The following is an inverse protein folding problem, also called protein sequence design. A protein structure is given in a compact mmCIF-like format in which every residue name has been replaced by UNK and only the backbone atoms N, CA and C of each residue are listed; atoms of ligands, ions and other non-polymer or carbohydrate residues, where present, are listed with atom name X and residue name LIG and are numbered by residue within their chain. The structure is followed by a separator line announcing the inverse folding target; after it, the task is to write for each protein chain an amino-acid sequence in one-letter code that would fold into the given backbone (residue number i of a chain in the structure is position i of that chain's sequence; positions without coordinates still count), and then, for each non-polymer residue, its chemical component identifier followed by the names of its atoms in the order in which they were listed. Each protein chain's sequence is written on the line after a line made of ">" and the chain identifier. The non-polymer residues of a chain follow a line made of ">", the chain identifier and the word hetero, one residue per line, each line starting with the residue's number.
data_IF_677638954913
#
_entry.id   IF_677638954913
#
_cell.length_a   1.000
_cell.length_b   1.000
_cell.length_c   1.000
_cell.angle_alpha   90.00
_cell.angle_beta   90.00
_cell.angle_gamma   90.00
#
_symmetry.space_group_name_H-M   'P 1'
#
loop_
_entity.id
_entity.type
_entity.pdbx_description
1 polymer ?
#
# COMPACT_ATOMS: atom_id res chain seq x y z
N UNK A 1 5.67 9.33 -4.19
CA UNK A 1 4.86 9.12 -5.93
C UNK A 1 3.57 9.09 -5.70
N UNK A 2 2.98 8.80 -6.69
CA UNK A 2 1.48 8.75 -6.40
C UNK A 2 0.70 6.97 -7.03
N UNK A 3 0.69 6.28 -5.82
CA UNK A 3 0.26 5.22 -6.61
C UNK A 3 -0.81 4.58 -6.58
N UNK A 4 -1.74 3.76 -6.83
CA UNK A 4 -3.03 3.52 -6.09
C UNK A 4 -3.46 1.68 -6.81
N UNK A 5 -3.76 1.45 -5.03
CA UNK A 5 -3.71 -0.52 -4.83
C UNK A 5 -5.41 -0.69 -4.81
N UNK A 6 -5.93 -1.67 -5.21
CA UNK A 6 -6.52 -2.09 -4.80
C UNK A 6 -6.71 -3.80 -4.58
N UNK A 7 -6.79 -4.21 -3.32
CA UNK A 7 -6.78 -5.48 -2.85
C UNK A 7 -8.66 -5.91 -3.22
N UNK A 8 -8.86 -7.31 -3.62
CA UNK A 8 -9.73 -8.08 -3.24
C UNK A 8 -9.93 -9.60 -2.68
N UNK A 9 -10.53 -9.99 -1.94
CA UNK A 9 -10.70 -10.81 -1.16
C UNK A 9 -11.63 -12.06 -1.88
N UNK A 10 -10.72 -13.52 -1.40
CA UNK A 10 -11.48 -14.34 -2.26
C UNK A 10 -12.98 -14.85 -2.28
N UNK A 11 -13.65 -14.59 -1.61
CA UNK A 11 -14.97 -14.49 -1.64
C UNK A 11 -15.80 -13.67 -2.50
N UNK A 12 -15.36 -12.09 -2.42
CA UNK A 12 -15.33 -11.39 -3.13
C UNK A 12 -14.88 -11.34 -4.75
N UNK A 13 -14.10 -12.89 -5.61
CA UNK A 13 -13.91 -12.42 -6.80
C UNK A 13 -14.88 -14.28 -7.39
N UNK A 14 -14.85 -13.81 -9.04
CA UNK A 14 -15.53 -14.73 -9.22
C UNK A 14 -15.40 -16.15 -9.00
N UNK A 15 -13.85 -16.60 -9.39
CA UNK A 15 -13.08 -17.70 -8.87
C UNK A 15 -12.76 -18.21 -7.86
N UNK A 16 -13.13 -17.52 -6.73
CA UNK A 16 -12.74 -17.67 -5.49
C UNK A 16 -11.09 -17.37 -5.29
N UNK A 17 -10.19 -17.10 -5.92
CA UNK A 17 -8.78 -16.50 -6.32
C UNK A 17 -8.83 -15.18 -5.17
N UNK A 18 -7.25 -15.17 -4.78
CA UNK A 18 -7.13 -13.74 -4.38
C UNK A 18 -6.73 -12.72 -5.08
N UNK A 19 -6.89 -11.43 -4.94
CA UNK A 19 -5.77 -10.09 -5.90
C UNK A 19 -5.45 -9.12 -5.37
N UNK A 20 -4.47 -8.67 -5.87
CA UNK A 20 -3.77 -7.35 -5.32
C UNK A 20 -3.51 -6.67 -6.89
N UNK A 21 -3.67 -5.83 -6.74
CA UNK A 21 -3.19 -4.82 -7.90
C UNK A 21 -2.61 -3.38 -7.69
N UNK A 22 -1.87 -2.90 -8.49
CA UNK A 22 -1.39 -1.67 -7.96
C UNK A 22 -0.87 -1.01 -9.56
N UNK A 23 -1.32 0.77 -9.82
CA UNK A 23 -0.55 1.41 -10.37
C UNK A 23 1.08 1.89 -9.57
N UNK A 24 2.10 2.31 -10.73
CA UNK A 24 3.11 2.82 -10.09
C UNK A 24 3.45 4.24 -10.95
N UNK A 25 3.09 5.01 -10.00
CA UNK A 25 3.25 6.24 -11.03
C UNK A 25 4.38 7.60 -10.52
N UNK A 26 5.29 8.29 -11.63
CA UNK A 26 6.59 8.68 -11.17
C UNK A 26 6.07 9.89 -11.00
N UNK A 27 6.84 10.96 -10.33
CA UNK A 27 6.88 12.50 -10.18
C UNK A 27 6.32 13.09 -11.03
N UNK A 28 5.61 14.16 -11.14
CA UNK A 28 5.45 15.05 -12.35
C UNK A 28 6.45 15.41 -13.40
N UNK A 29 6.31 15.01 -14.40
CA UNK A 29 7.24 14.94 -15.23
C UNK A 29 8.21 14.63 -15.03
N UNK A 30 8.51 13.24 -14.95
CA UNK A 30 9.48 12.41 -14.76
C UNK A 30 8.61 11.04 -15.32
N UNK A 31 9.24 9.55 -15.92
CA UNK A 31 8.76 8.72 -16.36
C UNK A 31 9.92 7.59 -16.09
N UNK A 32 9.96 6.60 -15.12
CA UNK A 32 10.77 5.74 -14.91
C UNK A 32 10.76 4.59 -15.14
N UNK A 33 11.60 3.82 -16.42
CA UNK A 33 11.31 2.42 -17.07
C UNK A 33 11.51 1.66 -16.08
N UNK A 34 10.08 0.22 -16.08
CA UNK A 34 10.46 -0.46 -14.79
C UNK A 34 10.95 -1.78 -16.22
N UNK A 35 11.25 -2.72 -15.74
CA UNK A 35 11.55 -3.98 -16.50
C UNK A 35 11.19 -5.49 -15.72
N UNK A 36 10.16 -6.19 -16.18
CA UNK A 36 9.94 -7.25 -15.63
C UNK A 36 11.19 -8.50 -15.92
N UNK A 37 11.41 -8.79 -14.11
CA UNK A 37 12.69 -10.05 -14.25
C UNK A 37 11.69 -11.41 -13.08
N UNK A 38 12.93 -12.26 -13.42
CA UNK A 38 13.03 -13.33 -12.75
C UNK A 38 13.88 -13.66 -11.64
N UNK A 39 14.33 -13.36 -10.92
CA UNK A 39 15.18 -13.30 -9.67
C UNK A 39 15.25 -14.71 -9.01
N UNK A 40 16.68 -15.57 -9.64
CA UNK A 40 16.90 -17.03 -9.25
C UNK A 40 17.76 -16.52 -7.64
N UNK A 41 17.64 -17.85 -6.52
CA UNK A 41 18.35 -17.94 -5.68
C UNK A 41 19.90 -17.32 -5.61
N UNK A 42 20.53 -18.05 -6.63
CA UNK A 42 22.32 -17.56 -6.86
C UNK A 42 22.34 -16.24 -7.42
N UNK A 43 21.20 -14.98 -7.98
CA UNK A 43 21.39 -14.02 -7.80
C UNK A 43 20.94 -13.19 -7.37
N UNK A 44 21.00 -13.30 -6.08
CA UNK A 44 20.59 -13.08 -4.84
C UNK A 44 21.60 -12.71 -3.56
N UNK A 45 22.32 -11.68 -3.06
CA UNK A 45 23.09 -11.38 -2.19
C UNK A 45 22.90 -11.87 -1.15
N UNK A 46 24.04 -11.91 -0.46
CA UNK A 46 23.96 -12.41 1.28
C UNK A 46 23.97 -11.30 2.24
N UNK A 47 24.25 -10.22 1.36
CA UNK A 47 24.04 -8.91 2.29
C UNK A 47 23.84 -7.84 1.74
N UNK A 48 22.34 -7.36 1.81
CA UNK A 48 21.94 -6.04 0.97
C UNK A 48 22.40 -4.83 0.73
N UNK A 49 22.65 -3.70 0.30
CA UNK A 49 23.16 -2.73 0.60
C UNK A 49 21.94 -1.64 -0.58
N UNK A 50 21.13 -0.74 0.69
CA UNK A 50 20.38 0.26 -0.43
C UNK A 50 21.68 1.33 -0.98
N UNK A 51 20.67 1.70 -2.15
CA UNK A 51 21.07 2.86 -2.97
C UNK A 51 21.28 4.28 -2.50
N UNK A 52 19.61 4.58 -1.77
CA UNK A 52 19.40 5.65 -1.62
C UNK A 52 19.77 5.80 0.07
N UNK A 53 19.51 5.10 0.79
CA UNK A 53 19.25 4.97 2.68
C UNK A 53 21.41 4.76 2.93
N UNK A 54 21.50 3.71 2.28
CA UNK A 54 22.99 3.08 2.16
C UNK A 54 23.06 2.52 3.66
N UNK A 55 21.82 1.68 3.99
CA UNK A 55 21.24 0.71 4.98
C UNK A 55 21.74 -0.55 4.78
N UNK A 56 22.65 -1.13 5.23
CA UNK A 56 23.51 -2.70 5.07
C UNK A 56 23.25 -3.73 5.85
N UNK A 57 22.10 -4.92 5.20
CA UNK A 57 21.27 -5.90 5.60
C UNK A 57 21.91 -6.95 5.93
N UNK A 58 22.50 -7.77 5.79
CA UNK A 58 22.52 -9.23 5.82
C UNK A 58 20.86 -10.32 5.81
N UNK A 59 21.27 -10.69 4.44
CA UNK A 59 19.83 -11.28 4.47
C UNK A 59 20.09 -12.89 4.86
N UNK A 60 18.78 -13.81 5.07
CA UNK A 60 18.57 -14.81 5.12
C UNK A 60 19.65 -15.69 4.27
N UNK A 61 19.92 -16.94 4.39
CA UNK A 61 20.31 -18.05 3.79
C UNK A 61 19.28 -18.62 3.26
N UNK A 62 19.23 -19.11 1.89
CA UNK A 62 18.24 -19.86 0.94
C UNK A 62 16.97 -19.18 0.39
N UNK A 63 17.30 -18.04 -0.05
CA UNK A 63 16.18 -17.40 -0.30
C UNK A 63 15.28 -18.05 -1.79
N UNK A 64 13.98 -17.93 -1.98
CA UNK A 64 13.65 -18.75 -2.90
C UNK A 64 13.71 -17.54 -4.15
N UNK A 65 13.27 -18.17 -5.50
CA UNK A 65 13.05 -17.37 -6.38
C UNK A 65 12.38 -16.59 -6.55
N UNK A 66 11.63 -15.13 -7.06
CA UNK A 66 11.06 -14.34 -6.97
C UNK A 66 11.07 -13.79 -8.34
N UNK A 67 9.41 -13.11 -8.98
CA UNK A 67 9.89 -12.16 -9.80
C UNK A 67 9.31 -10.64 -9.50
N UNK A 68 9.51 -9.84 -10.27
CA UNK A 68 10.07 -8.54 -9.66
C UNK A 68 9.95 -7.46 -10.96
N UNK A 69 9.49 -6.52 -10.87
CA UNK A 69 9.68 -5.17 -11.89
C UNK A 69 10.25 -4.24 -11.28
N UNK A 70 11.85 -4.06 -11.12
CA UNK A 70 12.76 -3.09 -11.08
C UNK A 70 12.73 -2.02 -11.88
N UNK A 71 13.61 -1.32 -11.25
CA UNK A 71 13.90 0.40 -12.22
C UNK A 71 14.75 -0.68 -13.56
N UNK A 72 14.37 -0.18 -15.24
CA UNK A 72 15.34 -0.61 -15.94
C UNK A 72 16.72 0.18 -15.92
N UNK A 73 17.11 1.41 -15.26
CA UNK A 73 17.76 1.95 -15.25
C UNK A 73 18.82 1.71 -14.28
N UNK A 74 19.67 1.69 -14.29
CA UNK A 74 20.86 0.93 -13.42
C UNK A 74 21.74 2.39 -12.38
N UNK A 75 22.25 1.94 -11.22
CA UNK A 75 22.53 3.18 -10.12
C UNK A 75 21.23 3.82 -9.67
N UNK A 76 20.19 3.85 -9.76
CA UNK A 76 19.20 4.03 -9.02
C UNK A 76 18.52 3.55 -8.29
N UNK A 77 18.99 2.56 -7.50
CA UNK A 77 18.16 1.76 -6.62
C UNK A 77 17.25 0.59 -7.71
N UNK A 78 17.31 -0.40 -6.59
CA UNK A 78 16.37 -1.40 -7.32
C UNK A 78 14.72 -1.26 -7.52
N UNK A 79 14.13 -0.73 -6.68
CA UNK A 79 12.55 -0.35 -6.55
C UNK A 79 11.80 -2.00 -7.12
N UNK A 80 12.04 -2.44 -6.45
CA UNK A 80 11.44 -3.88 -6.95
C UNK A 80 9.77 -4.14 -7.27
N UNK A 81 8.98 -3.06 -6.88
CA UNK A 81 7.62 -2.72 -6.78
C UNK A 81 6.68 -3.42 -6.49
N UNK A 82 6.75 -4.78 -6.89
CA UNK A 82 5.97 -5.87 -6.93
C UNK A 82 6.16 -7.31 -7.06
N UNK A 83 6.36 -8.18 -6.88
CA UNK A 83 6.39 -9.63 -7.42
C UNK A 83 5.84 -10.99 -6.55
N UNK A 84 6.09 -12.11 -6.73
CA UNK A 84 5.61 -13.13 -6.60
C UNK A 84 6.58 -14.33 -6.30
N UNK A 85 7.27 -14.83 -5.18
CA UNK A 85 7.70 -16.13 -4.93
C UNK A 85 7.36 -17.35 -5.03
N UNK A 86 8.16 -18.36 -5.31
CA UNK A 86 7.95 -19.33 -5.85
C UNK A 86 6.91 -20.21 -4.63
N UNK A 87 6.99 -20.03 -3.78
CA UNK A 87 5.90 -20.33 -2.53
C UNK A 87 4.34 -19.71 -3.07
N UNK A 88 3.78 -19.24 -4.12
CA UNK A 88 3.20 -18.46 -4.44
C UNK A 88 2.68 -17.01 -2.98
N UNK A 89 3.75 -16.49 -2.75
CA UNK A 89 3.34 -15.53 -2.31
C UNK A 89 3.44 -14.40 -3.06
N UNK A 90 2.56 -13.12 -2.84
CA UNK A 90 2.72 -11.88 -3.55
C UNK A 90 2.95 -10.75 -2.75
N UNK A 91 3.92 -9.30 -2.95
CA UNK A 91 3.60 -8.70 -2.57
C UNK A 91 3.32 -7.33 -2.99
N UNK A 92 2.80 -6.47 -3.16
CA UNK A 92 3.25 -4.63 -4.00
C UNK A 92 3.61 -4.17 -3.03
N UNK A 93 4.81 -3.55 -3.33
CA UNK A 93 5.75 -2.07 -2.08
C UNK A 93 5.83 -1.18 -3.77
N UNK A 94 5.28 0.00 -3.14
CA UNK A 94 4.68 -0.08 -2.25
C UNK A 94 2.77 1.46 -2.09
N UNK A 95 2.10 2.10 -0.77
CA UNK A 95 1.72 3.25 -1.44
C UNK A 95 2.30 3.99 -0.75
N UNK A 96 2.45 5.02 -1.07
CA UNK A 96 3.28 6.42 -0.28
C UNK A 96 2.27 6.66 0.39
N UNK A 97 2.44 6.72 1.75
CA UNK A 97 1.40 7.28 2.24
C UNK A 97 1.95 8.33 2.96
N UNK A 98 1.43 9.25 4.21
CA UNK A 98 1.58 10.31 4.87
C UNK A 98 0.83 9.79 6.64
N UNK A 99 1.92 10.12 7.52
CA UNK A 99 1.56 10.35 9.18
C UNK A 99 1.35 11.77 9.33
N UNK A 100 0.69 12.29 9.97
CA UNK A 100 0.82 13.52 10.69
C UNK A 100 1.68 14.03 11.47
N UNK A 101 1.86 15.69 11.41
CA UNK A 101 3.02 16.05 12.50
C UNK A 101 3.55 15.92 13.76
N UNK A 102 2.30 15.03 14.45
CA UNK A 102 2.18 14.68 15.47
C UNK A 102 2.99 13.65 15.84
N UNK A 103 2.63 12.07 15.19
CA UNK A 103 3.39 11.47 15.25
C UNK A 103 4.62 11.25 14.53
N UNK A 104 4.96 12.14 13.30
CA UNK A 104 6.43 12.11 12.70
C UNK A 104 7.73 12.72 13.83
N UNK A 105 6.89 13.64 14.55
CA UNK A 105 7.47 14.65 15.74
C UNK A 105 7.71 13.17 16.98
N UNK A 106 7.11 12.40 17.08
CA UNK A 106 7.15 11.46 18.19
C UNK A 106 8.30 9.98 18.02
N UNK A 107 7.89 10.07 16.36
CA UNK A 107 8.84 8.83 15.69
C UNK A 107 9.15 9.45 14.71
N UNK A 108 10.43 10.10 14.39
CA UNK A 108 10.57 10.52 13.34
C UNK A 108 11.26 9.71 12.41
N UNK A 109 11.42 9.88 10.85
CA UNK A 109 11.90 8.78 9.50
C UNK A 109 13.29 8.85 9.96
N UNK A 110 13.63 7.78 9.74
CA UNK A 110 15.37 7.42 9.59
C UNK A 110 15.70 7.65 8.39
N UNK A 111 16.06 8.76 8.08
CA UNK A 111 16.34 9.93 6.96
C UNK A 111 18.16 9.66 6.86
N UNK A 112 18.80 9.19 6.07
CA UNK A 112 20.32 9.26 5.35
C UNK A 112 21.12 10.74 5.52
N UNK A 113 21.51 10.24 6.36
CA UNK A 113 22.54 12.28 6.60
C UNK A 113 24.00 11.63 6.06
N UNK A 114 24.72 12.64 4.70
CA UNK A 114 25.96 12.34 4.50
C UNK A 114 26.70 12.79 5.01
N UNK A 115 27.90 12.35 5.28
CA UNK A 115 29.13 13.17 5.64
C UNK A 115 29.45 14.09 5.64
N UNK A 116 29.44 15.08 6.57
CA UNK A 116 29.46 16.52 6.89
C UNK A 116 30.41 16.41 8.02
N UNK A 117 31.15 17.99 7.95
CA UNK A 117 31.77 18.67 9.32
C UNK A 117 32.40 17.57 10.18
N UNK A 118 33.44 16.96 9.30
CA UNK A 118 34.12 15.56 10.11
C UNK A 118 33.57 14.53 10.26
N UNK A 119 31.98 14.41 10.67
CA UNK A 119 31.14 13.20 11.11
C UNK A 119 30.86 12.30 9.62
N UNK A 120 31.05 11.11 9.84
CA UNK A 120 30.91 9.97 9.65
C UNK A 120 29.42 9.94 8.75
N UNK A 121 29.23 9.27 8.01
CA UNK A 121 27.54 9.20 7.31
C UNK A 121 26.53 8.44 8.38
N UNK A 122 25.03 8.66 8.12
CA UNK A 122 24.37 8.01 9.03
C UNK A 122 23.50 7.07 8.09
N UNK A 123 23.65 6.14 8.16
CA UNK A 123 22.52 5.39 7.19
C UNK A 123 21.11 5.84 7.52
N UNK A 124 20.23 5.61 6.25
CA UNK A 124 18.74 5.86 6.86
C UNK A 124 18.37 4.54 6.92
N UNK A 125 16.86 4.32 7.01
CA UNK A 125 15.87 3.12 6.94
C UNK A 125 15.80 2.30 6.16
N UNK A 126 15.07 1.89 5.98
CA UNK A 126 14.64 0.88 4.60
C UNK A 126 13.51 1.53 4.08
N UNK A 127 12.72 1.33 2.64
CA UNK A 127 12.02 2.22 2.22
C UNK A 127 11.39 1.21 0.31
N UNK A 128 10.93 1.83 -0.42
CA UNK A 128 10.39 0.84 -1.10
C UNK A 128 11.28 0.91 -2.49
N UNK A 129 12.62 1.20 -2.35
CA UNK A 129 13.55 0.80 -3.28
C UNK A 129 14.10 -1.22 -2.57
N UNK A 130 13.73 -0.91 -1.39
CA UNK A 130 14.91 -1.64 -0.41
C UNK A 130 13.61 -3.38 -0.48
N UNK A 131 11.81 -2.85 -0.01
CA UNK A 131 11.29 -3.72 0.94
C UNK A 131 11.11 -5.09 -0.39
N UNK A 132 10.78 -4.90 -1.39
CA UNK A 132 10.32 -6.66 -2.14
C UNK A 132 11.43 -8.02 -2.05
N UNK A 133 12.98 -6.84 -2.13
CA UNK A 133 14.02 -7.65 -2.27
C UNK A 133 14.73 -7.91 -0.66
N UNK A 134 14.19 -7.49 0.43
CA UNK A 134 14.16 -8.11 1.96
C UNK A 134 13.19 -8.87 2.63
N UNK A 135 12.03 -8.73 1.31
CA UNK A 135 10.91 -9.46 2.36
C UNK A 135 10.82 -10.79 1.49
N UNK A 136 10.27 -10.28 -0.01
CA UNK A 136 9.23 -11.40 -0.67
C UNK A 136 9.98 -12.69 -0.84
N UNK A 137 11.70 -12.72 -0.87
CA UNK A 137 12.24 -13.95 -1.46
C UNK A 137 12.46 -14.95 -0.18
N UNK A 138 12.38 -14.64 1.55
CA UNK A 138 12.17 -15.28 2.44
C UNK A 138 11.20 -15.24 3.16
N UNK A 139 9.68 -15.56 2.63
CA UNK A 139 8.13 -15.81 3.20
C UNK A 139 7.47 -16.88 2.43
N UNK A 140 6.78 -17.47 3.15
CA UNK A 140 5.82 -18.90 2.73
C UNK A 140 4.13 -18.44 2.79
N UNK A 141 4.16 -17.08 2.90
CA UNK A 141 2.55 -17.32 3.46
C UNK A 141 2.52 -15.29 3.55
N UNK A 142 1.17 -14.67 3.25
CA UNK A 142 1.30 -13.60 3.53
C UNK A 142 1.06 -12.86 4.77
N UNK A 143 0.76 -13.45 6.18
CA UNK A 143 1.35 -13.21 7.41
C UNK A 143 2.78 -13.26 7.84
N UNK A 144 3.70 -14.02 7.30
CA UNK A 144 4.82 -14.29 7.08
C UNK A 144 5.65 -12.96 7.18
N UNK A 145 5.18 -12.34 5.73
CA UNK A 145 5.12 -11.10 4.87
C UNK A 145 4.75 -9.89 6.34
N UNK A 146 4.14 -9.68 6.24
CA UNK A 146 3.37 -8.89 7.41
C UNK A 146 4.68 -9.01 9.14
N UNK A 147 4.81 -10.44 9.00
CA UNK A 147 5.51 -10.32 10.25
C UNK A 147 7.25 -9.86 10.07
N UNK A 148 7.72 -10.70 9.02
CA UNK A 148 9.00 -10.41 8.92
C UNK A 148 9.27 -8.50 8.06
N UNK A 149 8.69 -7.84 7.47
CA UNK A 149 8.96 -6.57 7.38
C UNK A 149 8.72 -5.58 8.03
N UNK A 150 7.16 -5.97 9.74
CA UNK A 150 7.28 -5.48 11.39
C UNK A 150 8.56 -5.65 12.18
N UNK A 151 9.05 -6.32 11.40
CA UNK A 151 10.20 -6.84 12.46
C UNK A 151 11.89 -6.10 11.42
N UNK A 152 12.00 -5.74 10.71
CA UNK A 152 12.80 -5.36 9.58
C UNK A 152 12.20 -3.20 10.17
N UNK A 153 11.07 -3.38 10.33
CA UNK A 153 10.66 -1.66 10.14
C UNK A 153 11.25 -1.36 12.22
N UNK A 154 11.01 -2.07 12.50
CA UNK A 154 11.36 -1.85 14.46
C UNK A 154 12.55 -1.63 14.82
N UNK A 155 13.55 -2.74 13.84
CA UNK A 155 15.17 -2.85 13.66
C UNK A 155 16.11 -2.10 13.19
N UNK A 156 15.48 -0.99 11.99
CA UNK A 156 16.30 -0.54 10.95
C UNK A 156 15.48 0.84 10.67
N UNK A 157 14.34 1.02 11.15
CA UNK A 157 13.14 2.00 10.96
C UNK A 157 13.21 2.43 9.16
N UNK A 158 12.07 3.18 8.67
CA UNK A 158 11.69 3.75 7.27
C UNK A 158 12.48 5.14 7.15
N UNK A 159 12.98 5.56 6.32
CA UNK A 159 13.16 7.07 5.76
C UNK A 159 12.00 7.73 4.74
N UNK A 160 10.92 6.61 5.11
CA UNK A 160 9.35 7.01 4.10
C UNK A 160 8.19 5.98 4.76
N UNK A 161 7.27 6.77 4.60
CA UNK A 161 5.83 6.15 4.78
C UNK A 161 5.19 5.25 3.94
N UNK A 162 4.90 4.29 3.98
CA UNK A 162 4.33 3.28 2.89
C UNK A 162 3.34 2.49 3.42
N UNK A 163 2.34 1.87 2.30
CA UNK A 163 1.19 1.14 2.58
C UNK A 163 1.63 -0.08 1.76
N UNK A 164 1.84 -1.64 2.08
CA UNK A 164 2.20 -2.89 1.44
C UNK A 164 1.03 -3.65 1.55
N UNK A 165 0.97 -4.37 0.62
CA UNK A 165 0.16 -5.78 0.70
C UNK A 165 0.86 -6.84 1.04
N UNK A 166 0.32 -7.77 1.07
CA UNK A 166 0.75 -8.95 1.34
C UNK A 166 -0.19 -10.46 0.87
N UNK A 167 -0.16 -11.25 -0.11
CA UNK A 167 -1.19 -12.34 -0.74
C UNK A 167 -0.44 -13.76 -0.95
N UNK A 168 -1.19 -14.58 -0.22
CA UNK A 168 -1.17 -15.79 -0.57
C UNK A 168 -2.94 -15.94 -1.05
N UNK A 169 -2.51 -17.63 -1.35
CA UNK A 169 -3.96 -17.74 -1.91
C UNK A 169 -5.63 -18.03 -0.88
N UNK A 170 -4.49 -17.79 0.50
CA UNK A 170 -5.89 -17.78 1.69
C UNK A 170 -6.38 -16.61 1.77
N UNK A 171 -4.95 -15.69 2.18
CA UNK A 171 -5.56 -14.06 2.76
C UNK A 171 -4.81 -12.95 2.15
N UNK A 172 -5.26 -12.14 2.49
CA UNK A 172 -4.91 -10.64 2.06
C UNK A 172 -4.03 -10.13 3.50
N UNK A 173 -3.32 -9.46 3.13
CA UNK A 173 -3.18 -8.54 4.48
C UNK A 173 -2.42 -6.74 4.30
N UNK A 174 -2.99 -5.98 4.77
CA UNK A 174 -2.21 -5.00 4.44
C UNK A 174 -1.74 -3.93 5.44
N UNK A 175 -0.82 -3.52 5.55
CA UNK A 175 0.72 -3.15 6.40
C UNK A 175 0.57 -1.63 5.96
N UNK A 176 0.55 -0.81 6.90
CA UNK A 176 0.54 0.43 6.85
C UNK A 176 1.46 0.96 8.11
N UNK A 177 3.28 1.48 7.23
CA UNK A 177 3.99 2.16 8.40
C UNK A 177 3.41 3.18 9.27
N UNK A 178 3.63 3.48 10.36
CA UNK A 178 3.65 4.69 11.29
C UNK A 178 4.88 5.31 12.16
N UNK A 179 4.74 6.19 11.20
CA UNK A 179 6.86 7.15 11.93
C UNK A 179 7.56 6.41 10.95
N UNK A 180 8.72 6.66 11.43
CA UNK A 180 9.76 6.15 11.79
C UNK A 180 10.19 4.46 11.94
N UNK A 181 9.36 3.97 12.95
CA UNK A 181 9.70 2.29 13.20
C UNK A 181 8.59 1.53 13.55
N UNK A 182 6.98 2.66 13.67
CA UNK A 182 6.16 1.66 14.27
C UNK A 182 4.98 1.31 13.16
N UNK A 183 4.65 -0.07 13.07
CA UNK A 183 3.77 -0.03 12.05
C UNK A 183 1.94 -0.66 12.59
N UNK A 184 1.34 -1.13 11.54
CA UNK A 184 0.12 -1.64 12.16
C UNK A 184 -0.30 -2.73 10.70
N UNK A 185 -0.72 -3.76 10.83
CA UNK A 185 -1.41 -4.68 9.74
C UNK A 185 -2.92 -4.95 10.00
N UNK A 186 -3.66 -5.07 8.91
CA UNK A 186 -4.74 -5.77 8.71
C UNK A 186 -5.46 -6.47 8.02
N UNK A 187 -5.86 -7.61 8.28
CA UNK A 187 -6.26 -9.21 7.38
C UNK A 187 -7.42 -7.97 6.91
N UNK A 188 -7.18 -8.29 5.41
CA UNK A 188 -8.24 -8.37 4.39
C UNK A 188 -9.31 -8.87 4.65
N UNK A 189 -11.20 -8.90 5.31
CA UNK A 189 -11.85 -9.90 4.81
C UNK A 189 -12.35 -10.66 3.40
N UNK A 190 -12.38 -11.53 3.65
CA UNK A 190 -12.30 -12.73 2.56
C UNK A 190 -13.89 -12.25 1.60
N UNK A 191 -14.36 -11.86 1.94
CA UNK A 191 -15.73 -11.21 1.53
C UNK A 191 -15.82 -9.42 0.64
N UNK A 192 -14.83 -8.86 0.98
CA UNK A 192 -14.70 -7.22 0.88
C UNK A 192 -13.56 -7.34 -0.41
N UNK A 193 -13.77 -6.07 -0.61
CA UNK A 193 -12.06 -5.03 -1.28
C UNK A 193 -12.06 -3.90 -0.54
N UNK A 194 -10.79 -3.15 -0.63
CA UNK A 194 -9.74 -2.52 -0.22
C UNK A 194 -9.52 -1.71 -1.86
N UNK A 195 -9.77 -0.47 -1.32
CA UNK A 195 -9.03 0.61 -2.03
C UNK A 195 -8.11 1.64 -1.65
N UNK A 196 -6.92 1.52 -1.89
CA UNK A 196 -6.02 2.66 -1.38
C UNK A 196 -5.26 3.45 -2.52
N UNK A 197 -5.49 4.58 -1.91
CA UNK A 197 -4.68 6.09 -2.42
C UNK A 197 -3.74 6.05 -1.58
N UNK A 198 -2.73 7.15 -1.78
CA UNK A 198 -1.77 7.49 -0.71
C UNK A 198 -1.74 8.08 0.67
N UNK A 199 -2.72 7.60 0.80
CA UNK A 199 -3.16 8.12 2.53
C UNK A 199 -3.24 6.71 3.48
N UNK A 200 -3.04 6.83 4.66
CA UNK A 200 -3.42 5.92 5.70
C UNK A 200 -4.80 5.95 5.68
N UNK A 201 -5.58 4.08 5.16
CA UNK A 201 -6.43 3.90 5.27
C UNK A 201 -7.29 3.15 6.17
N UNK A 202 -7.10 2.37 7.27
CA UNK A 202 -7.40 1.50 7.71
C UNK A 202 -7.61 2.30 8.93
N UNK A 203 -9.69 1.99 9.12
CA UNK A 203 -10.45 3.22 9.98
C UNK A 203 -11.08 2.39 11.14
N UNK A 204 -10.68 0.65 11.20
CA UNK A 204 -10.76 0.49 12.40
C UNK A 204 -9.56 -0.46 12.76
N UNK A 205 -9.12 -0.54 14.11
CA UNK A 205 -7.97 -1.85 15.07
C UNK A 205 -8.75 -1.73 16.08
N UNK A 206 -8.38 -3.25 16.12
CA UNK A 206 -8.33 -4.12 17.57
C UNK A 206 -7.12 -4.40 18.03
N UNK A 207 -6.82 -3.58 19.31
CA UNK A 207 -5.62 -3.70 20.03
C UNK A 207 -5.50 -5.46 20.68
N UNK A 208 -6.63 -5.71 21.24
CA UNK A 208 -6.95 -6.69 21.75
C UNK A 208 -6.58 -8.40 20.96
N UNK A 209 -6.96 -8.08 19.84
CA UNK A 209 -7.04 -9.05 18.84
C UNK A 209 -4.80 -8.81 18.49
N UNK A 210 -5.06 -7.63 17.72
CA UNK A 210 -3.18 -7.69 17.88
C UNK A 210 -2.54 -8.32 18.89
N UNK A 211 -2.41 -7.94 19.87
CA UNK A 211 -1.93 -8.17 20.90
C UNK A 211 -1.91 -9.41 22.04
N UNK A 212 -3.20 -10.38 21.25
CA UNK A 212 -3.88 -11.61 21.78
C UNK A 212 -3.82 -12.86 20.71
N UNK A 213 -4.92 -13.05 20.06
CA UNK A 213 -4.72 -14.37 19.14
C UNK A 213 -4.40 -13.79 17.62
N UNK A 214 -4.30 -12.79 17.02
CA UNK A 214 -3.57 -12.03 16.43
C UNK A 214 -3.87 -12.50 15.13
N UNK A 215 -5.45 -12.74 14.57
CA UNK A 215 -6.16 -13.18 14.20
C UNK A 215 -6.40 -12.58 12.50
N UNK A 216 -6.68 -11.29 13.15
CA UNK A 216 -7.43 -10.25 12.24
C UNK A 216 -6.38 -8.95 12.34
N UNK A 217 -5.48 -8.64 13.39
CA UNK A 217 -4.86 -7.51 13.24
C UNK A 217 -3.23 -7.92 13.99
N UNK A 218 -2.40 -6.95 13.36
CA UNK A 218 -1.15 -7.33 13.69
C UNK A 218 -0.10 -5.25 13.95
N UNK A 219 0.84 -5.88 15.04
CA UNK A 219 1.70 -4.38 14.85
C UNK A 219 2.49 -4.32 15.64
N UNK A 220 3.67 -3.31 15.43
CA UNK A 220 4.78 -3.53 16.74
C UNK A 220 4.62 -3.55 17.86
N UNK A 221 5.30 -4.02 18.64
CA UNK A 221 5.27 -4.75 20.24
C UNK A 221 4.99 -3.38 21.50
N UNK A 222 4.71 -1.80 20.71
CA UNK A 222 4.99 -1.55 21.74
C UNK A 222 3.95 -0.05 20.72
N UNK A 223 3.10 -0.70 20.41
CA UNK A 223 2.33 0.59 19.51
C UNK A 223 1.37 1.61 20.27
N UNK A 224 0.94 0.33 21.55
CA UNK A 224 -0.40 0.92 22.54
C UNK A 224 0.46 1.69 23.54
N UNK A 225 1.90 1.78 23.82
CA UNK A 225 2.46 2.16 24.68
C UNK A 225 2.83 4.04 24.32
N UNK A 226 2.99 3.59 22.86
CA UNK A 226 3.37 4.51 21.70
C UNK A 226 2.23 5.66 21.73
N UNK A 227 0.82 5.11 21.37
CA UNK A 227 -0.08 6.03 21.85
C UNK A 227 -0.87 6.79 23.20
N UNK A 228 -0.77 6.28 24.11
CA UNK A 228 -0.64 6.62 25.53
C UNK A 228 0.42 7.32 25.23
N UNK A 229 1.74 7.11 25.48
CA UNK A 229 2.86 7.97 25.65
C UNK A 229 2.76 9.49 24.85
N UNK A 230 2.65 9.42 23.60
CA UNK A 230 2.21 10.71 22.86
C UNK A 230 1.53 11.33 22.44
N UNK A 231 0.08 10.64 23.34
CA UNK A 231 -1.24 11.29 23.65
C UNK A 231 -1.77 11.16 22.28
N UNK A 232 -1.74 10.11 21.21
CA UNK A 232 -2.06 10.40 19.51
C UNK A 232 -3.14 10.53 19.49
N UNK A 233 -4.23 9.55 20.49
CA UNK A 233 -5.60 9.01 20.38
C UNK A 233 -6.07 10.09 20.63
N UNK A 234 -6.89 10.81 19.77
CA UNK A 234 -8.25 12.28 20.00
C UNK A 234 -9.63 12.37 20.04
N UNK A 235 -9.91 10.96 20.60
CA UNK A 235 -10.99 10.57 20.10
C UNK A 235 -11.96 10.91 21.82
N UNK A 236 -13.06 11.24 21.44
CA UNK A 236 -13.50 11.46 23.20
C UNK A 236 -13.70 10.41 23.29
N UNK A 237 -14.52 9.37 22.89
CA UNK A 237 -15.01 7.58 23.49
C UNK A 237 -13.99 6.65 23.69
N UNK A 238 -13.12 6.81 23.46
CA UNK A 238 -11.86 6.29 23.54
C UNK A 238 -11.53 5.26 21.92
N UNK A 239 -12.35 5.11 20.94
CA UNK A 239 -11.89 4.28 19.57
C UNK A 239 -10.99 4.78 19.01
N UNK A 240 -10.44 3.69 18.82
CA UNK A 240 -9.37 3.66 17.88
C UNK A 240 -9.57 3.66 16.42
N UNK A 241 -9.88 4.68 15.48
CA UNK A 241 -9.39 4.69 14.38
C UNK A 241 -8.17 5.12 13.64
N UNK A 242 -7.23 4.38 13.37
CA UNK A 242 -5.99 4.58 12.88
C UNK A 242 -5.82 5.80 12.02
N UNK A 243 -6.94 5.64 10.77
CA UNK A 243 -6.86 7.21 9.80
C UNK A 243 -6.71 8.44 10.74
N UNK A 244 -7.53 8.59 11.75
CA UNK A 244 -8.02 9.91 12.96
C UNK A 244 -6.55 10.13 12.93
N UNK A 245 -6.12 8.68 14.24
CA UNK A 245 -4.66 9.00 15.16
C UNK A 245 -3.69 9.48 14.46
N UNK A 246 -3.22 8.95 13.09
CA UNK A 246 -1.86 8.22 12.76
C UNK A 246 -1.96 9.64 11.02
N UNK A 247 -3.15 9.43 10.10
CA UNK A 247 -2.92 10.12 8.91
C UNK A 247 -3.17 11.66 8.87
N UNK A 248 -2.73 11.84 7.59
CA UNK A 248 -3.01 13.32 7.25
C UNK A 248 -4.47 13.31 7.19
N UNK A 249 -4.86 14.66 7.05
CA UNK A 249 -6.20 15.44 6.76
C UNK A 249 -5.77 16.64 6.12
N UNK A 250 -4.85 16.77 5.15
CA UNK A 250 -5.04 18.34 4.79
C UNK A 250 -5.59 18.24 3.78
N UNK A 251 -5.86 19.75 2.95
CA UNK A 251 -6.47 19.70 2.07
C UNK A 251 -6.21 19.02 0.59
N UNK A 252 -4.83 18.44 0.65
CA UNK A 252 -3.70 18.01 -0.50
C UNK A 252 -4.62 16.52 -0.84
N UNK A 253 -4.93 16.54 0.42
CA UNK A 253 -5.77 14.79 -0.16
C UNK A 253 -7.07 15.15 -0.47
N UNK A 254 -7.97 15.72 -0.40
CA UNK A 254 -9.04 16.24 -1.40
C UNK A 254 -8.81 16.58 -2.14
N UNK A 255 -8.20 16.42 -2.79
CA UNK A 255 -7.56 16.79 -4.68
C UNK A 255 -6.99 15.30 -4.89
N UNK A 256 -5.93 15.16 -4.05
CA UNK A 256 -4.87 14.01 -4.79
C UNK A 256 -5.56 12.78 -4.11
N UNK A 257 -6.32 12.47 -3.32
CA UNK A 257 -6.05 11.03 -2.61
C UNK A 257 -7.57 10.27 -2.35
N UNK A 258 -8.56 11.06 -1.41
CA UNK A 258 -10.13 10.74 -1.58
C UNK A 258 -10.87 10.40 -2.55
N UNK A 259 -10.71 11.73 -3.46
CA UNK A 259 -11.52 11.39 -4.89
C UNK A 259 -11.20 10.12 -6.23
N UNK A 260 -9.97 9.76 -5.56
CA UNK A 260 -9.27 7.84 -6.30
C UNK A 260 -10.30 6.88 -5.52
N UNK A 261 -10.27 7.19 -4.62
CA UNK A 261 -11.24 6.28 -3.52
C UNK A 261 -12.27 6.06 -3.76
N UNK A 262 -13.44 7.50 -3.25
CA UNK A 262 -14.42 7.34 -4.31
C UNK A 262 -14.72 7.50 -5.29
N UNK A 263 -14.29 6.72 -6.35
CA UNK A 263 -14.04 6.78 -7.98
C UNK A 263 -14.61 5.51 -7.93
N UNK A 264 -13.30 4.54 -7.33
CA UNK A 264 -13.39 3.10 -7.19
C UNK A 264 -14.52 2.77 -6.59
N UNK A 265 -14.80 3.07 -5.43
CA UNK A 265 -15.95 2.57 -4.37
C UNK A 265 -17.40 2.74 -5.39
N UNK A 266 -17.63 3.94 -6.07
CA UNK A 266 -18.87 4.39 -6.56
C UNK A 266 -19.25 3.40 -8.08
N UNK A 267 -17.73 2.95 -8.01
CA UNK A 267 -17.99 1.75 -9.23
C UNK A 267 -18.09 0.32 -9.15
N UNK A 268 -17.61 0.11 -8.23
CA UNK A 268 -18.08 -1.36 -7.08
C UNK A 268 -18.85 -1.56 -6.54
N UNK A 269 -19.70 -0.61 -6.09
CA UNK A 269 -21.10 -0.22 -4.88
C UNK A 269 -22.01 0.82 -5.57
N UNK A 270 -21.95 0.91 -6.84
CA UNK A 270 -23.10 2.03 -7.51
C UNK A 270 -24.32 2.25 -6.64
N UNK A 271 -24.87 1.25 -5.70
CA UNK A 271 -26.41 1.32 -5.43
C UNK A 271 -26.02 1.34 -3.85
N UNK A 272 -25.46 1.02 -2.96
CA UNK A 272 -24.88 0.66 -1.89
C UNK A 272 -25.20 1.87 -1.00
N UNK A 273 -24.23 3.20 -1.99
CA UNK A 273 -24.63 4.52 -1.05
C UNK A 273 -25.07 5.25 -2.15
N UNK A 274 -25.29 6.51 -1.75
CA UNK A 274 -25.46 7.73 -2.82
C UNK A 274 -24.48 8.36 -3.16
N UNK A 275 -24.18 8.25 -3.96
CA UNK A 275 -22.43 8.61 -4.61
C UNK A 275 -22.57 10.60 -5.11
N UNK A 276 -23.88 10.65 -5.36
CA UNK A 276 -24.16 11.92 -6.43
C UNK A 276 -25.26 12.60 -5.53
N UNK A 277 -25.20 14.12 -6.10
CA UNK A 277 -25.98 14.72 -5.96
C UNK A 277 -26.18 15.65 -4.11
N UNK A 278 -27.17 16.24 -3.78
CA UNK A 278 -27.12 17.17 -2.89
C UNK A 278 -27.11 16.34 -2.00
N UNK A 279 -27.47 14.83 -1.62
CA UNK A 279 -28.08 14.20 -0.81
C UNK A 279 -26.93 12.66 -0.92
N UNK A 280 -25.98 12.91 -1.10
CA UNK A 280 -24.64 12.17 -1.34
C UNK A 280 -24.60 11.42 0.00
N UNK A 281 -24.32 10.26 -0.21
CA UNK A 281 -23.95 9.90 1.48
C UNK A 281 -22.62 10.08 1.57
N UNK A 282 -21.55 9.65 0.51
CA UNK A 282 -20.34 10.41 0.17
C UNK A 282 -20.09 11.20 -1.20
N UNK A 283 -19.08 12.10 -0.72
CA UNK A 283 -18.58 12.49 -1.75
C UNK A 283 -16.79 12.58 -2.40
N UNK A 284 -16.41 13.33 -3.35
CA UNK A 284 -15.01 12.80 -3.69
C UNK A 284 -14.19 13.71 -2.91
N UNK A 285 -14.74 14.24 -1.63
CA UNK A 285 -13.72 14.93 -0.96
C UNK A 285 -14.19 13.87 0.41
N UNK A 286 -14.92 13.03 0.94
CA UNK A 286 -15.29 12.36 2.10
C UNK A 286 -14.12 11.94 2.77
N UNK A 287 -13.75 12.21 4.27
CA UNK A 287 -12.96 11.57 5.13
C UNK A 287 -13.19 10.24 5.77
N UNK A 288 -14.55 9.89 5.40
CA UNK A 288 -15.15 8.87 6.35
C UNK A 288 -15.10 7.70 5.15
N UNK A 289 -14.95 7.64 3.63
CA UNK A 289 -15.00 6.43 3.03
C UNK A 289 -14.67 5.38 3.55
N UNK A 290 -15.50 4.14 3.48
CA UNK A 290 -15.33 2.99 4.20
C UNK A 290 -13.24 2.33 3.85
N UNK A 291 -13.03 1.78 4.79
CA UNK A 291 -11.56 1.37 4.19
C UNK A 291 -11.70 0.09 3.25
N UNK A 292 -12.96 -0.59 3.19
CA UNK A 292 -13.49 -1.69 2.73
C UNK A 292 -14.61 -2.20 2.74
N UNK A 293 -15.23 -2.81 1.17
CA UNK A 293 -16.57 -3.00 1.37
C UNK A 293 -16.86 -4.56 0.77
N UNK A 294 -18.35 -4.88 0.88
CA UNK A 294 -18.65 -5.86 0.22
C UNK A 294 -19.02 -5.77 -1.00
N UNK A 295 -18.91 -5.60 -2.37
CA UNK A 295 -18.97 -5.47 -3.55
C UNK A 295 -20.59 -5.82 -3.57
N UNK A 296 -20.95 -5.09 -4.83
CA UNK A 296 -22.40 -5.44 -5.36
C UNK A 296 -22.27 -6.83 -5.79
N UNK A 297 -21.56 -6.87 -6.93
CA UNK A 297 -21.10 -8.09 -7.60
C UNK A 297 -19.47 -8.39 -7.71
N UNK A 298 -19.76 -10.30 -7.97
CA UNK A 298 -18.02 -10.50 -7.99
C UNK A 298 -17.28 -9.90 -8.80
N UNK A 299 -16.30 -9.32 -8.17
CA UNK A 299 -14.77 -8.65 -9.13
C UNK A 299 -14.01 -9.71 -10.10
N UNK A 300 -13.81 -8.44 -11.28
CA UNK A 300 -13.33 -9.61 -12.29
C UNK A 300 -11.94 -8.52 -12.11
N UNK A 301 -10.70 -9.25 -13.61
CA UNK A 301 -9.97 -8.71 -13.67
C UNK A 301 -10.14 -7.35 -14.09
N UNK A 302 -10.99 -7.40 -14.95
CA UNK A 302 -11.24 -6.72 -15.98
C UNK A 302 -11.91 -5.14 -15.42
N UNK A 303 -12.99 -5.76 -14.15
CA UNK A 303 -13.07 -4.69 -13.06
C UNK A 303 -11.92 -3.63 -12.70
N UNK A 304 -11.02 -4.58 -12.43
CA UNK A 304 -9.87 -4.04 -11.37
C UNK A 304 -8.89 -3.06 -12.51
N UNK A 305 -8.87 -3.45 -13.59
CA UNK A 305 -8.18 -2.93 -15.00
C UNK A 305 -8.89 -1.33 -15.29
N UNK A 306 -10.37 -1.39 -15.42
CA UNK A 306 -11.17 -0.55 -15.24
C UNK A 306 -10.66 0.67 -14.20
N UNK A 307 -11.01 0.29 -12.81
CA UNK A 307 -10.87 1.11 -12.27
C UNK A 307 -9.36 1.56 -12.02
N UNK A 308 -8.34 0.90 -12.28
CA UNK A 308 -6.85 1.33 -11.95
C UNK A 308 -6.46 2.21 -13.20
N UNK A 309 -7.33 1.97 -14.68
CA UNK A 309 -7.42 3.19 -15.45
C UNK A 309 -8.66 4.17 -15.14
N UNK A 310 -8.92 4.20 -13.84
CA UNK A 310 -9.81 5.83 -14.09
C UNK A 310 -9.51 7.19 -14.18
N UNK A 311 -10.51 7.82 -14.29
CA UNK A 311 -10.46 9.32 -14.72
C UNK A 311 -11.60 9.87 -14.80
N UNK A 312 -11.98 9.57 -13.38
CA UNK A 312 -13.86 10.11 -13.11
C UNK A 312 -14.87 10.38 -14.40
N UNK A 313 -14.82 8.96 -15.37
CA UNK A 313 -15.35 8.93 -16.90
C UNK A 313 -16.67 8.76 -16.00
N UNK A 314 -17.61 9.36 -16.74
CA UNK A 314 -19.27 9.25 -15.78
C UNK A 314 -19.54 10.28 -15.10
N UNK A 315 -19.02 11.10 -14.90
CA UNK A 315 -18.89 11.80 -13.46
C UNK A 315 -18.68 13.45 -14.11
N UNK A 316 -18.88 14.70 -13.38
CA UNK A 316 -18.63 15.91 -14.15
C UNK A 316 -16.96 16.33 -13.38
N UNK A 317 -16.25 15.54 -12.97
CA UNK A 317 -14.91 15.46 -13.07
C UNK A 317 -14.19 15.00 -14.09
N UNK A 318 -14.30 14.18 -14.99
CA UNK A 318 -13.85 13.71 -16.25
C UNK A 318 -12.98 14.67 -16.87
N UNK A 319 -11.69 14.95 -16.97
CA UNK A 319 -11.01 15.47 -17.44
C UNK A 319 -11.75 15.64 -19.07
N UNK A 320 -11.97 14.49 -19.63
CA UNK A 320 -12.34 13.95 -21.11
C UNK A 320 -13.76 14.12 -21.25
N UNK A 321 -14.33 14.60 -20.38
CA UNK A 321 -15.87 14.58 -20.40
C UNK A 321 -16.52 15.49 -21.14
N UNK A 322 -17.60 15.43 -21.17
CA UNK A 322 -18.63 16.70 -21.98
C UNK A 322 -19.67 16.95 -21.12
N UNK A 323 -19.92 15.87 -19.95
CA UNK A 323 -20.79 16.42 -19.01
C UNK A 323 -20.29 17.08 -17.37
N UNK A 324 -21.61 17.94 -17.07
CA UNK A 324 -21.41 18.61 -15.94
C UNK A 324 -20.71 20.54 -16.53
N UNK A 325 -20.36 20.80 -15.39
CA UNK A 325 -19.44 22.17 -15.44
C UNK A 325 -17.80 21.97 -15.68
N UNK A 326 -17.98 23.03 -16.54
CA UNK A 326 -16.44 22.99 -17.19
C UNK A 326 -15.24 22.96 -16.14
N UNK A 327 -15.83 24.27 -15.04
CA UNK A 327 -14.85 24.28 -14.22
C UNK A 327 -14.39 23.10 -12.95
N UNK A 328 -15.29 21.86 -13.06
CA UNK A 328 -15.21 20.99 -12.59
C UNK A 328 -14.05 19.78 -12.98
N UNK A 329 -13.97 19.85 -14.37
CA UNK A 329 -13.76 19.16 -15.32
C UNK A 329 -11.64 19.03 -14.61
N UNK A 330 -11.57 17.92 -14.56
CA UNK A 330 -9.75 17.94 -13.71
C UNK A 330 -9.67 18.53 -12.58
N UNK A 331 -10.77 18.57 -11.52
CA UNK A 331 -10.59 19.36 -10.21
C UNK A 331 -9.50 18.29 -9.65
N UNK A 332 -9.48 16.83 -9.74
CA UNK A 332 -9.06 15.69 -9.18
C UNK A 332 -8.29 15.20 -9.86
N UNK A 333 -7.07 14.58 -9.52
CA UNK A 333 -6.07 13.71 -9.82
C UNK A 333 -6.62 12.17 -10.59
N UNK A 334 -6.78 12.22 -11.88
CA UNK A 334 -6.92 10.85 -12.12
C UNK A 334 -6.37 9.95 -11.88
N UNK A 335 -6.90 8.27 -11.69
CA UNK A 335 -6.07 7.45 -11.58
C UNK A 335 -4.91 6.58 -12.49
N UNK A 336 -5.58 6.49 -14.05
CA UNK A 336 -4.61 6.18 -14.47
C UNK A 336 -4.05 7.61 -15.24
N UNK A 337 -3.09 7.93 -15.28
CA UNK A 337 -2.40 9.00 -15.78
C UNK A 337 -1.15 8.45 -16.74
N UNK A 338 -0.89 9.89 -17.34
CA UNK A 338 0.44 9.39 -18.43
C UNK A 338 1.76 9.43 -18.08
N UNK A 339 2.00 9.36 -16.46
CA UNK A 339 3.23 8.86 -16.01
C UNK A 339 3.10 7.57 -15.27
N UNK A 340 2.51 6.95 -15.54
CA UNK A 340 2.10 5.31 -14.72
C UNK A 340 3.32 4.58 -15.48
N UNK A 341 4.35 4.64 -14.77
CA UNK A 341 5.36 3.03 -15.14
C UNK A 341 4.38 2.11 -15.71
N UNK A 342 4.13 1.32 -14.87
CA UNK A 342 3.26 0.20 -14.89
C UNK A 342 1.79 -0.49 -13.79
N UNK A 343 1.02 -0.93 -14.39
CA UNK A 343 0.18 -1.44 -13.45
C UNK A 343 0.49 -3.59 -13.39
N UNK A 344 0.52 -3.81 -12.46
CA UNK A 344 0.49 -4.61 -11.80
C UNK A 344 -0.81 -5.37 -11.30
N UNK A 345 -1.37 -6.95 -11.93
CA UNK A 345 -2.28 -6.98 -11.39
C UNK A 345 -1.75 -9.21 -10.94
N UNK A 346 -1.83 -9.03 -9.72
CA UNK A 346 -1.42 -10.28 -9.50
C UNK A 346 -2.44 -11.63 -9.07
N UNK A 347 -3.22 -12.38 -9.49
CA UNK A 347 -4.21 -12.86 -9.32
C UNK A 347 -3.46 -14.52 -8.89
N UNK A 348 -4.08 -14.53 -7.77
CA UNK A 348 -3.54 -15.99 -7.02
C UNK A 348 -4.64 -16.71 -6.96
N UNK A 349 -4.75 -18.35 -7.91
CA UNK A 349 -5.89 -19.07 -7.69
C UNK A 349 -5.81 -20.49 -6.71
N UNK A 350 -6.97 -20.54 -6.26
CA UNK A 350 -6.64 -21.88 -5.14
C UNK A 350 -6.55 -23.21 -5.94
N UNK A 351 -6.73 -23.15 -7.18
CA UNK A 351 -6.63 -24.79 -7.77
C UNK A 351 -5.50 -24.20 -8.95
N UNK A 352 -4.69 -23.76 -9.07
CA UNK A 352 -3.72 -23.52 -9.72
C UNK A 352 -2.76 -24.88 -9.61
N UNK A 353 -2.36 -25.48 -10.91
CA UNK A 353 -1.51 -26.71 -10.62
C UNK A 353 0.39 -25.88 -10.19
N UNK A 354 0.66 -26.56 -9.54
CA UNK A 354 2.25 -26.49 -9.41
C UNK A 354 3.21 -26.13 -10.90
N UNK A 355 2.84 -26.29 -11.33
CA UNK A 355 3.58 -26.51 -12.68
C UNK A 355 3.34 -25.01 -13.30
N UNK A 356 2.36 -24.38 -13.16
CA UNK A 356 1.87 -23.50 -13.98
C UNK A 356 1.97 -21.63 -12.60
N UNK A 357 3.06 -21.75 -11.67
CA UNK A 357 2.78 -21.22 -10.34
C UNK A 357 3.65 -20.77 -10.60
#
# INVERSE_FOLDING_TARGET
>A
MGCTTILVGKKATYDGSTMIARNDDSGAGHFTAKKFVVVSPKQQPKTYHSVLSHVTIELPENPMRYTAMPNAVEGKGIWAASGVNEAHVAMTATETITSNPRVLGADPLVVYQPAADGKEEIAGGIGEEDLVCLVLPYIRSAREGVLRLGSLLEQYGTYEMNGIAFQDKDEIWWLETIGGHHWMARRVPDEVYVVMPNQLGIDSFDLEDAYGEQKNFLCSADLKEFIETYHLNLSMDGSLNPRDVFGSHDDADHVYNTPRAWFMERYLNPNTYRWDGALADFTPVSDDLPWCMVPEKKITVEDVKYVLSGHYQGTPYDPYGSYGDKAMRGAYRSIGINRNDFMALIQIRPDMEAAFS
#
